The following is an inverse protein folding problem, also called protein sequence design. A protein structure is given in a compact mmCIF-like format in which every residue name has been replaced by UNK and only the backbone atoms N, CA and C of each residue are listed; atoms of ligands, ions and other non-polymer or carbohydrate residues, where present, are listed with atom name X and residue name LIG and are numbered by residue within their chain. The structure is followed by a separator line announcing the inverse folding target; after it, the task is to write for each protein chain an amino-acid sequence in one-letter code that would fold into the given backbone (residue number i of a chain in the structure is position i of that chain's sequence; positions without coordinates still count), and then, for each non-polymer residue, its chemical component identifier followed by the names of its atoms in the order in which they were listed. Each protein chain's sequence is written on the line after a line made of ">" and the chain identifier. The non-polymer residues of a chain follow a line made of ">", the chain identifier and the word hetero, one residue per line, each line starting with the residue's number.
data_IF_452599916110
#
_entry.id   IF_452599916110
#
_cell.length_a   1.000
_cell.length_b   1.000
_cell.length_c   1.000
_cell.angle_alpha   90.00
_cell.angle_beta   90.00
_cell.angle_gamma   90.00
#
_symmetry.space_group_name_H-M   'P 1'
#
loop_
_entity.id
_entity.type
_entity.pdbx_description
1 polymer ?
#
# COMPACT_ATOMS: atom_id res chain seq x y z
N UNK A 1 0.30 3.60 -40.92
CA UNK A 1 1.27 4.49 -40.07
C UNK A 1 2.56 3.50 -39.88
N UNK A 2 2.85 3.29 -40.85
CA UNK A 2 4.19 2.05 -41.11
C UNK A 2 5.10 2.70 -39.42
N UNK A 3 5.72 1.99 -38.95
CA UNK A 3 6.84 1.83 -37.71
C UNK A 3 8.18 1.89 -38.30
N UNK A 4 8.47 3.13 -38.56
CA UNK A 4 9.60 3.41 -39.15
C UNK A 4 10.98 2.25 -37.86
N UNK A 5 11.72 1.90 -38.44
CA UNK A 5 12.26 0.83 -37.59
C UNK A 5 13.76 1.34 -37.16
N UNK A 6 14.07 2.42 -37.77
CA UNK A 6 15.76 2.66 -37.39
C UNK A 6 15.47 3.32 -36.16
N UNK A 7 14.77 3.92 -35.73
CA UNK A 7 14.11 5.01 -34.18
C UNK A 7 14.17 3.89 -33.05
N UNK A 8 13.55 2.81 -33.33
CA UNK A 8 13.34 1.83 -32.37
C UNK A 8 13.97 0.96 -31.52
N UNK A 9 15.30 0.64 -31.93
CA UNK A 9 16.20 -0.65 -31.29
C UNK A 9 16.50 0.29 -30.48
N UNK A 10 17.36 1.63 -30.10
CA UNK A 10 18.24 1.66 -29.39
C UNK A 10 17.35 1.55 -27.74
N UNK A 11 18.58 0.46 -26.56
CA UNK A 11 17.54 0.45 -25.81
C UNK A 11 16.12 -0.87 -25.82
N UNK A 12 15.95 -1.20 -27.07
CA UNK A 12 14.68 -2.22 -26.60
C UNK A 12 14.93 -3.83 -27.49
N UNK A 13 16.16 -4.12 -27.83
CA UNK A 13 16.47 -4.94 -28.69
C UNK A 13 17.84 -5.02 -28.19
N UNK A 14 17.97 -6.66 -27.47
CA UNK A 14 19.17 -7.18 -27.56
C UNK A 14 20.24 -7.70 -28.99
N UNK A 15 21.49 -7.03 -29.27
CA UNK A 15 21.57 -7.64 -30.61
C UNK A 15 22.28 -9.21 -30.46
N UNK A 16 21.93 -10.29 -30.67
CA UNK A 16 22.15 -11.68 -30.26
C UNK A 16 22.82 -11.82 -31.65
N UNK A 17 22.89 -11.36 -32.98
CA UNK A 17 23.79 -11.29 -34.15
C UNK A 17 25.72 -11.03 -33.28
N UNK A 18 25.45 -9.90 -33.32
CA UNK A 18 26.88 -9.33 -32.52
C UNK A 18 26.99 -10.05 -31.57
N UNK A 19 26.59 -10.35 -30.74
CA UNK A 19 26.95 -11.58 -29.33
C UNK A 19 27.26 -12.79 -29.55
N UNK A 20 26.94 -13.10 -31.02
CA UNK A 20 27.31 -14.39 -31.65
C UNK A 20 28.36 -14.59 -32.52
N UNK A 21 28.43 -13.20 -33.02
CA UNK A 21 30.27 -13.28 -33.75
C UNK A 21 31.31 -13.01 -32.69
N UNK A 22 30.93 -12.20 -31.29
CA UNK A 22 32.02 -12.09 -30.03
C UNK A 22 31.78 -13.35 -29.44
N UNK A 23 31.32 -14.62 -29.22
CA UNK A 23 31.05 -15.31 -28.36
C UNK A 23 30.88 -15.49 -26.93
N UNK A 24 29.74 -14.16 -27.37
CA UNK A 24 28.86 -13.64 -26.00
C UNK A 24 27.64 -14.08 -26.15
N UNK A 25 26.95 -14.53 -26.39
CA UNK A 25 25.84 -15.27 -27.00
C UNK A 25 25.14 -15.69 -25.65
N UNK A 26 26.21 -16.75 -25.14
CA UNK A 26 25.98 -18.19 -24.19
C UNK A 26 25.29 -17.28 -22.77
N UNK A 27 26.67 -16.30 -22.40
CA UNK A 27 26.28 -15.24 -21.05
C UNK A 27 25.00 -14.67 -21.26
N UNK A 28 24.71 -13.91 -22.34
CA UNK A 28 23.44 -12.92 -22.82
C UNK A 28 22.40 -13.53 -22.97
N UNK A 29 22.41 -15.27 -22.91
CA UNK A 29 21.15 -16.34 -23.46
C UNK A 29 20.39 -17.05 -21.72
N UNK A 30 21.84 -16.91 -20.92
CA UNK A 30 21.81 -17.16 -19.71
C UNK A 30 21.02 -16.05 -18.49
N UNK A 31 21.45 -14.78 -19.16
CA UNK A 31 20.79 -13.44 -18.75
C UNK A 31 19.60 -12.74 -18.80
N UNK A 32 19.07 -13.61 -20.18
CA UNK A 32 17.74 -13.17 -20.85
C UNK A 32 17.10 -14.58 -19.52
N UNK A 33 17.21 -15.85 -19.34
CA UNK A 33 16.45 -16.91 -18.76
C UNK A 33 16.34 -16.15 -17.26
N UNK A 34 17.33 -15.85 -17.11
CA UNK A 34 17.68 -15.30 -15.31
C UNK A 34 16.76 -14.49 -15.14
N UNK A 35 17.03 -13.40 -16.30
CA UNK A 35 15.54 -12.59 -16.08
C UNK A 35 13.59 -13.03 -16.42
N UNK A 36 13.69 -14.23 -17.21
CA UNK A 36 12.06 -14.79 -16.84
C UNK A 36 12.30 -14.88 -15.96
N UNK A 37 12.93 -15.65 -14.98
CA UNK A 37 13.10 -16.29 -13.59
C UNK A 37 12.34 -15.28 -12.88
N UNK A 38 13.02 -14.06 -12.77
CA UNK A 38 12.91 -12.75 -12.03
C UNK A 38 11.71 -11.93 -12.20
N UNK A 39 11.52 -12.10 -13.38
CA UNK A 39 9.85 -11.43 -14.13
C UNK A 39 9.04 -12.39 -13.34
N UNK A 40 8.99 -13.75 -13.39
CA UNK A 40 8.01 -14.63 -13.10
C UNK A 40 8.07 -14.33 -11.49
N UNK A 41 9.19 -14.13 -10.55
CA UNK A 41 8.69 -13.60 -9.16
C UNK A 41 8.02 -12.34 -8.72
N UNK A 42 8.10 -11.55 -9.98
CA UNK A 42 7.88 -9.90 -10.15
C UNK A 42 6.05 -9.99 -10.33
N UNK A 43 6.05 -11.11 -11.05
CA UNK A 43 4.74 -11.49 -10.98
C UNK A 43 3.57 -11.78 -9.58
N UNK A 44 3.95 -12.60 -9.03
CA UNK A 44 3.74 -12.61 -7.79
C UNK A 44 3.61 -11.72 -6.97
N UNK A 45 4.78 -10.92 -6.89
CA UNK A 45 4.71 -9.73 -5.57
C UNK A 45 3.74 -8.49 -6.38
N UNK A 46 3.40 -8.87 -7.69
CA UNK A 46 2.20 -7.70 -8.02
C UNK A 46 1.01 -7.98 -8.29
N UNK A 47 1.21 -9.49 -7.57
CA UNK A 47 -0.27 -9.83 -7.10
C UNK A 47 -0.94 -9.70 -5.81
N UNK A 48 0.40 -10.05 -4.96
CA UNK A 48 0.09 -9.74 -3.58
C UNK A 48 0.20 -8.30 -3.38
N UNK A 49 0.92 -6.89 -4.08
CA UNK A 49 0.54 -5.63 -3.99
C UNK A 49 -1.01 -5.46 -4.57
N UNK A 50 -1.39 -5.78 -5.60
CA UNK A 50 -2.51 -5.60 -6.00
C UNK A 50 -4.01 -6.20 -4.68
N UNK A 51 -3.43 -7.06 -4.72
CA UNK A 51 -4.32 -8.17 -3.28
C UNK A 51 -4.07 -7.03 -2.00
N UNK A 52 -3.31 -6.52 -1.89
CA UNK A 52 -3.03 -5.88 -0.70
C UNK A 52 -4.02 -4.22 -0.56
N UNK A 53 -3.43 -3.91 -2.13
CA UNK A 53 -4.04 -1.97 -2.28
C UNK A 53 -6.13 -2.39 -1.96
N UNK A 54 -5.91 -3.43 -2.42
CA UNK A 54 -7.77 -3.85 -3.25
C UNK A 54 -8.54 -3.80 -1.19
N UNK A 55 -7.44 -4.59 -0.38
CA UNK A 55 -8.10 -5.15 0.65
C UNK A 55 -7.70 -4.80 2.19
N UNK A 56 -7.08 -3.65 1.75
CA UNK A 56 -6.13 -3.15 3.91
C UNK A 56 -6.72 -2.09 3.65
N UNK A 57 -7.50 -1.32 2.84
CA UNK A 57 -8.11 -0.05 3.26
C UNK A 57 -7.62 0.35 3.86
N UNK A 58 -6.16 0.94 3.38
CA UNK A 58 -5.03 1.55 4.37
C UNK A 58 -5.39 2.79 4.07
N UNK A 59 -5.51 3.18 2.62
CA UNK A 59 -5.91 4.72 1.73
C UNK A 59 -6.79 4.96 1.45
N UNK A 60 -7.23 6.54 1.93
CA UNK A 60 -8.72 6.38 1.33
C UNK A 60 -8.76 6.62 -0.30
N UNK A 61 -9.55 6.21 -0.65
CA UNK A 61 -9.90 5.41 -1.50
C UNK A 61 -9.67 6.59 -3.30
N UNK A 62 -9.61 7.73 -3.21
CA UNK A 62 -9.35 8.79 -4.09
C UNK A 62 -7.33 8.56 -4.13
N UNK A 63 -6.52 8.33 -3.30
CA UNK A 63 -5.30 7.87 -3.56
C UNK A 63 -5.27 6.39 -3.81
N UNK A 64 -5.94 5.67 -3.03
CA UNK A 64 -5.96 3.68 -3.35
C UNK A 64 -6.02 4.12 -4.94
N UNK A 65 -7.13 4.49 -5.52
CA UNK A 65 -7.03 4.35 -6.73
C UNK A 65 -5.89 5.21 -7.98
N UNK A 66 -4.83 5.84 -7.42
CA UNK A 66 -3.70 6.29 -7.60
C UNK A 66 -2.93 5.33 -7.27
N UNK A 67 -2.85 4.84 -6.37
CA UNK A 67 -1.73 3.64 -6.25
C UNK A 67 -1.98 2.51 -6.75
N UNK A 68 -3.45 1.70 -7.11
CA UNK A 68 -3.55 0.82 -7.71
C UNK A 68 -3.17 1.03 -9.28
N UNK A 69 -2.75 2.16 -9.98
CA UNK A 69 -2.13 2.26 -11.04
C UNK A 69 -1.19 1.65 -11.04
N UNK A 70 -0.30 1.80 -10.17
CA UNK A 70 1.25 0.92 -9.82
C UNK A 70 1.50 -0.48 -10.29
N UNK A 71 0.54 -1.45 -9.45
CA UNK A 71 0.56 -2.69 -10.12
C UNK A 71 -0.05 -2.46 -11.58
N UNK A 72 -1.38 -1.95 -11.99
CA UNK A 72 -2.35 -2.02 -13.39
C UNK A 72 -1.31 -1.80 -14.77
N UNK A 73 0.06 -0.85 -14.33
CA UNK A 73 0.81 -0.52 -15.26
C UNK A 73 1.88 -1.68 -15.35
N UNK A 74 1.90 -2.24 -14.43
CA UNK A 74 3.88 -3.34 -14.10
C UNK A 74 3.50 -4.44 -14.55
N UNK A 75 2.14 -4.98 -14.59
CA UNK A 75 1.55 -6.37 -14.50
C UNK A 75 1.74 -6.56 -16.19
N UNK A 76 1.14 -5.80 -17.20
CA UNK A 76 0.76 -6.04 -18.51
C UNK A 76 2.17 -5.91 -18.81
N UNK A 77 2.96 -4.98 -18.36
CA UNK A 77 4.61 -4.53 -18.59
C UNK A 77 5.03 -6.24 -18.67
N UNK A 78 5.12 -6.57 -17.64
CA UNK A 78 5.69 -8.18 -17.25
C UNK A 78 5.24 -8.94 -18.50
N UNK A 79 3.86 -9.02 -18.26
CA UNK A 79 3.96 -9.93 -19.94
C UNK A 79 4.63 -9.31 -21.25
N UNK A 80 4.12 -8.05 -21.71
CA UNK A 80 4.89 -7.87 -22.46
C UNK A 80 6.47 -7.94 -22.56
N UNK A 81 6.89 -8.00 -21.50
CA UNK A 81 8.57 -8.27 -21.35
C UNK A 81 8.57 -9.98 -21.57
N UNK A 82 7.93 -10.76 -20.78
CA UNK A 82 8.16 -12.45 -21.04
C UNK A 82 7.88 -12.40 -22.35
N UNK A 83 7.38 -11.78 -22.71
CA UNK A 83 7.05 -11.97 -24.80
C UNK A 83 8.10 -12.03 -25.76
N UNK A 84 8.26 -10.65 -25.17
CA UNK A 84 9.83 -9.79 -26.16
C UNK A 84 10.55 -10.98 -25.43
N UNK A 85 11.58 -11.32 -24.46
CA UNK A 85 12.39 -12.48 -23.56
C UNK A 85 12.19 -13.94 -24.79
N UNK A 86 11.23 -14.46 -25.17
CA UNK A 86 10.77 -15.63 -25.54
C UNK A 86 10.99 -15.32 -26.81
N UNK A 87 10.52 -14.33 -28.22
CA UNK A 87 10.96 -14.05 -29.03
C UNK A 87 12.05 -13.59 -29.81
N UNK A 88 12.73 -12.68 -28.39
CA UNK A 88 14.30 -13.29 -28.81
C UNK A 88 15.12 -14.30 -28.51
N UNK A 89 14.56 -15.33 -27.44
CA UNK A 89 15.29 -16.83 -27.59
C UNK A 89 14.72 -17.65 -28.70
N UNK A 90 13.87 -17.13 -29.05
CA UNK A 90 13.69 -17.99 -30.68
C UNK A 90 14.19 -17.80 -32.00
N UNK A 91 14.26 -16.41 -31.78
CA UNK A 91 14.60 -15.83 -33.30
C UNK A 91 16.04 -15.51 -33.04
N UNK A 92 17.08 -16.35 -33.34
CA UNK A 92 17.92 -15.48 -33.05
C UNK A 92 18.49 -14.27 -33.90
N UNK A 93 18.24 -14.10 -35.03
CA UNK A 93 18.58 -12.90 -36.16
C UNK A 93 18.13 -11.77 -35.17
N UNK A 94 18.97 -10.44 -35.22
CA UNK A 94 17.99 -9.54 -34.86
C UNK A 94 17.57 -8.81 -36.14
N UNK A 95 17.85 -9.02 -36.89
CA UNK A 95 17.54 -8.35 -38.44
C UNK A 95 15.69 -8.76 -38.63
N UNK A 96 15.87 -10.47 -38.49
CA UNK A 96 14.16 -11.22 -38.36
C UNK A 96 13.57 -10.74 -37.47
N UNK A 97 14.36 -10.86 -36.18
CA UNK A 97 13.37 -10.43 -35.26
C UNK A 97 12.68 -8.25 -35.08
N UNK A 98 13.53 -8.05 -35.72
CA UNK A 98 12.94 -6.66 -35.91
C UNK A 98 11.69 -6.20 -36.80
N UNK A 99 11.68 -7.29 -37.74
CA UNK A 99 10.56 -7.31 -38.63
C UNK A 99 9.29 -8.32 -37.66
N UNK A 100 9.17 -8.89 -37.14
CA UNK A 100 8.47 -9.51 -36.50
C UNK A 100 7.51 -8.28 -35.66
N UNK A 101 5.67 -8.28 -36.35
CA UNK A 101 4.97 -7.37 -36.01
C UNK A 101 4.48 -7.37 -34.39
N UNK A 102 4.43 -8.59 -33.82
CA UNK A 102 4.55 -8.99 -32.71
C UNK A 102 5.11 -8.94 -31.63
N UNK A 103 6.50 -8.68 -31.81
CA UNK A 103 7.54 -8.40 -30.92
C UNK A 103 7.48 -6.56 -30.79
N UNK A 104 7.37 -6.32 -31.78
CA UNK A 104 7.23 -4.85 -32.28
C UNK A 104 6.01 -4.33 -31.38
N UNK A 105 5.09 -4.54 -31.31
CA UNK A 105 3.77 -4.49 -30.56
C UNK A 105 4.20 -4.55 -29.06
N UNK A 106 4.80 -5.73 -28.33
CA UNK A 106 5.33 -5.97 -27.09
C UNK A 106 6.42 -4.96 -26.75
N UNK A 107 6.73 -4.72 -27.90
CA UNK A 107 8.29 -3.29 -27.65
C UNK A 107 7.54 -2.09 -27.20
N UNK A 108 6.63 -1.69 -27.62
CA UNK A 108 5.72 -0.76 -28.16
C UNK A 108 4.98 -0.28 -26.33
N UNK A 109 4.18 -1.55 -26.64
CA UNK A 109 3.47 -1.65 -25.18
C UNK A 109 3.87 -1.80 -23.58
N UNK A 110 5.33 -2.24 -23.88
CA UNK A 110 5.67 -2.45 -22.76
C UNK A 110 6.86 -1.04 -22.60
N UNK A 111 7.53 -0.25 -23.41
CA UNK A 111 7.60 1.24 -23.42
C UNK A 111 6.62 2.36 -22.90
N UNK A 112 5.47 1.68 -23.18
CA UNK A 112 4.28 2.67 -23.01
C UNK A 112 3.81 2.69 -21.50
N UNK A 113 4.17 1.55 -20.90
CA UNK A 113 4.09 1.35 -19.64
C UNK A 113 5.27 1.64 -18.67
N UNK A 114 6.38 1.11 -19.10
CA UNK A 114 7.50 1.61 -18.88
C UNK A 114 7.49 3.82 -18.42
N UNK A 115 6.60 4.79 -19.27
CA UNK A 115 6.61 5.91 -19.32
C UNK A 115 5.51 6.22 -17.93
N UNK A 116 4.44 5.37 -18.25
CA UNK A 116 3.56 6.00 -17.07
C UNK A 116 4.14 4.96 -15.41
N UNK A 117 4.89 4.29 -15.42
CA UNK A 117 5.85 4.39 -14.05
C UNK A 117 6.77 5.49 -13.58
N UNK A 118 7.52 6.06 -14.97
CA UNK A 118 8.39 6.84 -14.45
C UNK A 118 7.85 8.66 -14.49
N UNK A 119 6.50 8.49 -14.74
CA UNK A 119 5.97 9.86 -14.35
C UNK A 119 5.13 9.52 -13.07
N UNK A 120 4.93 8.62 -12.58
CA UNK A 120 3.84 8.12 -11.81
C UNK A 120 4.13 9.00 -10.48
N UNK A 121 5.17 9.29 -9.69
CA UNK A 121 5.41 9.93 -8.47
C UNK A 121 4.46 11.21 -8.29
N UNK A 122 4.88 12.24 -8.94
CA UNK A 122 4.16 13.69 -8.86
C UNK A 122 1.99 13.17 -8.70
N UNK A 123 2.25 12.29 -9.04
CA UNK A 123 0.18 12.36 -8.74
C UNK A 123 -0.44 11.68 -7.46
N UNK A 124 0.50 10.89 -7.30
CA UNK A 124 -0.01 10.99 -5.43
C UNK A 124 0.23 11.89 -4.67
N UNK A 125 1.19 12.57 -4.78
CA UNK A 125 1.86 14.29 -4.23
C UNK A 125 0.91 14.88 -4.11
N UNK A 126 0.83 15.19 -5.54
CA UNK A 126 -0.49 16.17 -5.90
C UNK A 126 -1.95 15.98 -5.47
N UNK A 127 -2.32 14.49 -5.13
CA UNK A 127 -3.64 13.70 -4.41
C UNK A 127 -3.05 14.27 -3.11
N UNK A 128 -2.15 14.20 -2.44
CA UNK A 128 -1.88 14.89 -0.98
C UNK A 128 -2.01 16.43 -0.95
N UNK A 129 -1.82 17.21 -1.85
CA UNK A 129 -1.62 18.58 -1.63
C UNK A 129 -3.20 18.77 -1.42
N UNK A 130 -4.24 18.07 -2.74
CA UNK A 130 -5.44 18.51 -2.50
C UNK A 130 -6.07 17.93 -0.79
N UNK A 131 -5.46 16.96 -0.61
CA UNK A 131 -6.10 16.52 0.55
C UNK A 131 -5.70 17.31 2.05
N UNK A 132 -4.58 18.02 1.75
CA UNK A 132 -4.33 18.88 2.88
C UNK A 132 -4.79 20.23 2.87
N UNK A 133 -4.93 20.52 1.16
CA UNK A 133 -5.95 22.02 1.22
C UNK A 133 -7.79 21.81 0.94
N UNK A 134 -8.30 20.81 1.12
CA UNK A 134 -9.47 20.34 1.48
C UNK A 134 -9.59 19.19 3.04
N UNK A 135 -8.47 20.20 3.57
CA UNK A 135 -8.82 19.04 5.09
C UNK A 135 -10.32 19.20 5.42
N UNK A 136 -10.92 19.65 5.98
CA UNK A 136 -12.26 20.60 6.40
C UNK A 136 -12.88 19.12 5.78
N UNK A 137 -13.42 19.00 4.48
CA UNK A 137 -14.49 18.04 3.55
C UNK A 137 -13.76 17.19 3.31
N UNK A 138 -12.35 16.80 2.74
CA UNK A 138 -11.90 15.88 2.07
C UNK A 138 -12.70 14.21 1.89
N UNK A 139 -12.40 14.27 3.23
CA UNK A 139 -13.45 12.92 3.54
C UNK A 139 -14.76 12.52 3.32
N UNK A 140 -15.57 13.64 3.90
CA UNK A 140 -17.03 13.58 3.93
C UNK A 140 -17.76 13.27 1.93
N UNK A 141 -16.89 14.72 1.34
CA UNK A 141 -17.23 14.76 -0.11
C UNK A 141 -16.54 13.67 -0.69
N UNK A 142 -17.13 12.18 -1.78
CA UNK A 142 -16.37 11.56 -2.51
C UNK A 142 -15.82 12.26 -3.41
N UNK A 143 -14.55 13.25 -4.01
CA UNK A 143 -14.29 13.71 -4.71
C UNK A 143 -13.16 13.34 -5.79
N UNK A 144 -13.96 11.68 -6.22
CA UNK A 144 -12.96 10.81 -6.46
C UNK A 144 -12.98 11.70 -8.45
N UNK A 145 -13.64 12.37 -8.80
CA UNK A 145 -12.90 12.91 -9.89
C UNK A 145 -11.93 13.41 -9.85
N UNK A 146 -11.42 13.85 -8.70
CA UNK A 146 -9.85 14.03 -8.65
C UNK A 146 -8.77 13.17 -9.22
N UNK A 147 -9.00 11.51 -8.49
CA UNK A 147 -8.18 10.62 -8.89
C UNK A 147 -7.86 10.44 -9.92
N UNK A 148 -9.46 9.97 -10.30
CA UNK A 148 -9.91 9.96 -12.79
C UNK A 148 -9.20 11.00 -13.77
N UNK A 149 -8.95 12.41 -12.85
CA UNK A 149 -8.56 13.28 -13.30
C UNK A 149 -6.76 13.31 -13.60
N UNK A 150 -6.90 12.83 -12.48
CA UNK A 150 -5.06 12.98 -12.48
C UNK A 150 -4.56 11.24 -12.60
N UNK A 151 -5.17 10.33 -12.71
CA UNK A 151 -4.81 9.17 -13.52
C UNK A 151 -5.03 9.54 -15.04
N UNK A 152 -6.33 9.82 -15.48
CA UNK A 152 -6.38 10.49 -16.92
C UNK A 152 -4.77 10.99 -17.33
N UNK A 153 -4.82 12.28 -16.92
CA UNK A 153 -3.57 13.21 -17.25
C UNK A 153 -2.22 12.32 -16.96
N UNK A 154 -1.87 11.33 -15.73
CA UNK A 154 -1.05 10.64 -16.09
C UNK A 154 -0.46 9.73 -17.36
N UNK A 155 -1.66 9.22 -17.67
CA UNK A 155 -1.66 8.19 -18.91
C UNK A 155 -1.79 8.99 -20.13
N UNK A 156 -1.75 10.33 -20.29
CA UNK A 156 -1.69 10.87 -21.76
C UNK A 156 -0.42 11.12 -21.73
N UNK A 157 -0.17 11.92 -20.73
CA UNK A 157 2.00 12.34 -20.66
C UNK A 157 2.54 11.00 -20.96
N UNK A 158 1.99 10.37 -20.13
CA UNK A 158 2.98 8.74 -20.29
C UNK A 158 2.60 8.60 -21.80
N UNK A 159 1.39 8.88 -22.74
CA UNK A 159 1.57 7.73 -23.64
C UNK A 159 2.33 8.69 -25.07
N UNK A 160 1.97 10.18 -24.50
CA UNK A 160 2.49 11.06 -25.41
C UNK A 160 4.10 11.34 -26.06
N UNK A 161 4.70 10.97 -24.46
CA UNK A 161 6.16 10.73 -24.26
C UNK A 161 6.53 9.86 -24.84
N UNK A 162 5.69 8.93 -24.69
CA UNK A 162 6.43 7.16 -25.23
C UNK A 162 5.94 7.50 -27.00
N UNK A 163 5.23 7.82 -27.65
CA UNK A 163 4.91 8.02 -28.95
C UNK A 163 6.09 8.93 -29.29
N UNK A 164 6.80 10.10 -28.49
CA UNK A 164 7.27 10.72 -28.95
C UNK A 164 8.55 9.95 -29.03
N UNK A 165 8.81 9.15 -28.03
CA UNK A 165 10.66 8.65 -27.93
C UNK A 165 10.64 7.44 -28.53
N UNK A 166 9.55 6.42 -28.60
CA UNK A 166 9.72 5.44 -30.09
C UNK A 166 9.07 5.75 -31.28
N UNK A 167 9.09 7.09 -31.73
CA UNK A 167 8.95 7.02 -33.28
C UNK A 167 9.85 8.38 -33.40
N UNK A 168 10.78 9.17 -32.48
CA UNK A 168 12.08 9.59 -32.70
C UNK A 168 12.23 10.97 -33.43
N UNK A 169 10.65 11.84 -32.88
CA UNK A 169 10.18 12.75 -33.09
C UNK A 169 10.79 13.85 -32.16
N UNK A 170 11.81 13.76 -31.19
CA UNK A 170 11.51 13.85 -29.97
C UNK A 170 13.84 13.76 -29.88
N UNK A 171 14.45 14.25 -29.32
CA UNK A 171 15.60 14.25 -28.70
C UNK A 171 15.27 13.90 -27.16
N UNK A 172 16.06 12.55 -27.03
CA UNK A 172 16.47 11.74 -26.00
C UNK A 172 16.49 12.63 -24.34
N UNK A 173 17.66 13.72 -24.89
CA UNK A 173 18.29 14.56 -23.90
C UNK A 173 16.79 14.96 -23.19
N UNK A 174 15.61 15.13 -23.73
CA UNK A 174 14.31 16.18 -23.38
C UNK A 174 13.66 15.46 -22.77
N UNK A 175 13.74 14.23 -23.10
CA UNK A 175 12.51 12.83 -21.87
C UNK A 175 13.78 12.53 -21.26
N UNK A 176 14.91 12.73 -20.84
CA UNK A 176 15.96 12.67 -19.33
C UNK A 176 15.33 13.54 -18.58
N UNK A 177 15.13 14.74 -18.98
CA UNK A 177 14.97 15.98 -18.36
C UNK A 177 13.85 15.98 -17.83
N UNK A 178 13.04 16.03 -18.51
CA UNK A 178 11.55 15.79 -17.95
C UNK A 178 11.22 14.80 -17.08
N UNK A 179 11.60 13.41 -16.73
CA UNK A 179 11.75 12.33 -16.25
C UNK A 179 12.17 12.84 -14.81
N UNK A 180 13.29 13.07 -15.27
CA UNK A 180 14.14 13.37 -14.15
C UNK A 180 13.45 14.70 -13.28
N UNK A 181 13.07 15.83 -13.93
CA UNK A 181 12.32 17.02 -13.49
C UNK A 181 11.59 17.20 -12.19
N UNK A 182 10.93 15.86 -13.05
CA UNK A 182 9.11 15.97 -12.55
C UNK A 182 9.12 14.76 -11.76
N UNK A 183 10.41 14.50 -11.54
CA UNK A 183 10.23 13.25 -10.27
C UNK A 183 10.98 14.10 -9.12
N UNK A 184 12.04 14.75 -9.10
CA UNK A 184 12.73 15.62 -8.81
C UNK A 184 11.58 16.71 -7.58
N UNK A 185 10.91 17.70 -8.67
CA UNK A 185 9.65 18.00 -7.72
C UNK A 185 8.52 17.47 -7.05
N UNK A 186 8.42 16.28 -7.63
CA UNK A 186 7.55 15.93 -6.57
C UNK A 186 7.86 15.02 -5.28
N UNK A 187 9.32 14.94 -5.31
CA UNK A 187 10.49 14.55 -3.89
C UNK A 187 9.93 15.68 -3.51
N UNK A 188 10.93 17.05 -3.74
CA UNK A 188 10.74 18.33 -2.96
C UNK A 188 9.54 18.31 -2.47
N UNK A 189 8.22 18.67 -3.23
CA UNK A 189 7.02 18.88 -2.92
C UNK A 189 6.61 17.91 -1.20
N UNK A 190 6.42 16.46 -1.55
CA UNK A 190 6.92 15.93 -0.45
C UNK A 190 7.39 16.08 0.87
N UNK A 191 8.54 16.93 0.59
CA UNK A 191 9.31 17.17 2.21
C UNK A 191 8.40 18.92 2.41
N UNK A 192 8.16 19.34 1.77
CA UNK A 192 7.04 20.77 2.00
C UNK A 192 5.88 20.67 2.41
N UNK A 193 5.26 19.34 2.25
CA UNK A 193 4.16 19.15 2.33
C UNK A 193 4.00 18.29 3.99
N UNK A 194 4.94 17.24 4.29
CA UNK A 194 5.26 16.92 5.59
C UNK A 194 5.37 17.59 6.33
N UNK A 195 6.30 18.64 6.13
CA UNK A 195 7.14 20.31 6.88
C UNK A 195 5.45 21.03 7.08
N UNK A 196 5.47 21.24 6.45
CA UNK A 196 3.38 21.58 6.42
C UNK A 196 2.38 20.84 7.44
N UNK A 197 2.04 19.93 6.98
CA UNK A 197 1.16 18.93 8.14
C UNK A 197 1.73 19.21 9.60
N UNK A 198 3.04 18.83 9.49
CA UNK A 198 3.54 19.10 11.28
C UNK A 198 3.50 19.98 11.87
N UNK A 199 3.45 21.22 11.48
CA UNK A 199 3.65 22.62 11.89
C UNK A 199 2.21 22.93 11.90
N UNK A 200 0.94 22.35 11.07
CA UNK A 200 -0.28 22.49 11.42
C UNK A 200 -0.42 21.83 12.81
N UNK A 201 -0.49 20.61 12.32
CA UNK A 201 -0.50 19.54 13.63
C UNK A 201 0.34 20.42 14.72
N UNK A 202 1.03 20.94 15.33
CA UNK A 202 1.45 21.47 16.38
C UNK A 202 0.88 22.54 16.41
N UNK A 203 0.49 23.51 15.74
CA UNK A 203 -0.39 25.11 16.02
C UNK A 203 -2.07 24.17 16.22
N UNK A 204 -2.88 23.31 16.27
CA UNK A 204 -3.84 22.65 16.20
C UNK A 204 -3.70 21.97 17.72
N UNK A 205 -2.70 21.68 17.99
CA UNK A 205 -2.48 20.73 19.33
C UNK A 205 -2.36 21.71 21.01
N UNK A 206 -1.54 22.98 20.08
CA UNK A 206 -1.33 24.09 21.21
C UNK A 206 -2.54 25.04 21.18
N UNK A 207 -3.69 25.00 20.39
CA UNK A 207 -4.66 25.83 20.57
C UNK A 207 -6.25 24.75 21.42
N UNK A 208 -6.22 24.83 22.75
CA UNK A 208 -7.09 24.12 23.80
C UNK A 208 -8.04 24.99 22.98
N UNK A 209 -8.29 26.01 22.59
CA UNK A 209 -9.51 26.86 22.60
C UNK A 209 -10.01 26.79 21.12
N UNK A 210 -9.47 26.11 20.03
CA UNK A 210 -9.89 26.70 18.84
C UNK A 210 -11.27 24.71 18.71
N UNK A 211 -12.32 25.46 17.84
CA UNK A 211 -13.31 24.99 17.59
C UNK A 211 -13.15 23.32 16.81
N UNK A 212 -11.73 23.21 16.15
CA UNK A 212 -11.27 22.38 15.75
C UNK A 212 -11.96 21.35 16.02
N UNK A 213 -12.93 20.07 15.44
CA UNK A 213 -13.56 18.81 15.61
C UNK A 213 -12.30 17.61 15.72
N UNK A 214 -12.32 16.87 16.50
CA UNK A 214 -11.68 15.71 16.31
C UNK A 214 -11.25 15.00 15.15
N UNK A 215 -12.35 14.72 13.89
CA UNK A 215 -12.06 14.55 12.93
C UNK A 215 -10.80 15.22 11.83
N UNK A 216 -10.51 16.64 11.60
CA UNK A 216 -9.47 17.01 11.74
C UNK A 216 -8.07 16.95 12.61
N UNK A 217 -7.62 16.89 13.35
CA UNK A 217 -6.60 16.43 13.64
C UNK A 217 -6.61 14.93 13.43
N UNK A 218 -7.79 13.84 13.60
CA UNK A 218 -7.42 12.78 13.13
C UNK A 218 -6.97 12.51 11.67
N UNK A 219 -7.48 13.66 10.57
CA UNK A 219 -6.99 13.46 9.35
C UNK A 219 -5.65 14.05 8.88
N UNK A 220 -4.80 14.77 9.90
CA UNK A 220 -3.84 15.58 10.11
C UNK A 220 -2.62 14.23 10.49
N UNK A 221 -2.90 13.68 11.62
CA UNK A 221 -2.41 12.56 11.94
C UNK A 221 -2.28 11.61 10.93
N UNK A 222 -3.45 11.25 10.27
CA UNK A 222 -3.24 10.17 8.96
C UNK A 222 -2.30 10.32 7.76
N UNK A 223 -2.49 12.19 7.56
CA UNK A 223 -1.51 12.83 6.43
C UNK A 223 -0.45 12.42 6.55
N UNK A 224 0.29 12.77 8.03
CA UNK A 224 1.30 12.82 8.51
C UNK A 224 1.97 11.56 8.12
N UNK A 225 1.16 10.30 8.67
CA UNK A 225 1.74 8.89 9.30
C UNK A 225 1.92 8.66 7.37
N UNK A 226 0.98 9.05 6.75
CA UNK A 226 0.70 7.89 5.44
C UNK A 226 2.80 9.11 4.22
N UNK A 227 2.40 10.23 5.11
CA UNK A 227 3.98 10.79 3.91
C UNK A 227 5.35 9.81 4.11
N UNK A 228 5.66 9.05 5.11
CA UNK A 228 6.68 8.05 5.47
C UNK A 228 6.55 7.09 4.31
N UNK A 229 5.60 6.40 4.39
CA UNK A 229 5.96 5.39 3.03
C UNK A 229 5.37 6.29 1.61
N UNK A 230 5.04 7.21 1.49
CA UNK A 230 5.23 7.92 -0.21
C UNK A 230 6.29 8.65 -0.45
N UNK A 231 7.50 9.16 1.12
CA UNK A 231 8.14 9.37 0.72
C UNK A 231 9.63 8.61 0.27
N UNK A 232 9.81 6.85 0.87
CA UNK A 232 10.04 6.22 0.26
C UNK A 232 10.10 5.63 -0.95
N UNK A 233 8.51 5.71 -1.19
CA UNK A 233 7.73 5.24 -2.59
C UNK A 233 8.77 6.37 -3.36
N UNK A 234 8.17 7.54 -3.63
CA UNK A 234 8.74 8.69 -4.45
C UNK A 234 10.39 8.99 -4.49
N UNK A 235 10.96 8.85 -3.30
CA UNK A 235 12.58 8.59 -3.44
C UNK A 235 12.84 6.84 -4.18
N UNK A 236 12.34 5.97 -3.99
CA UNK A 236 12.42 4.66 -5.38
C UNK A 236 11.92 5.02 -6.35
N UNK A 237 10.76 5.64 -6.87
CA UNK A 237 10.80 6.29 -7.83
C UNK A 237 11.77 6.95 -8.63
N UNK A 238 12.04 7.88 -8.13
CA UNK A 238 12.77 9.01 -8.66
C UNK A 238 14.66 8.25 -8.62
N UNK A 239 15.08 7.02 -8.10
CA UNK A 239 15.94 6.79 -7.90
C UNK A 239 16.27 6.05 -9.51
N UNK A 240 15.09 5.06 -9.76
CA UNK A 240 15.14 4.31 -10.53
C UNK A 240 14.76 4.85 -11.80
N UNK A 241 13.99 5.75 -11.92
CA UNK A 241 14.09 6.44 -13.06
C UNK A 241 15.26 7.03 -13.75
N UNK A 242 15.91 7.55 -12.46
CA UNK A 242 17.33 8.29 -12.59
C UNK A 242 18.41 7.27 -13.11
N UNK A 243 18.09 6.33 -12.65
CA UNK A 243 19.19 4.81 -13.06
C UNK A 243 19.03 4.62 -14.53
N UNK A 244 17.51 4.33 -15.05
CA UNK A 244 16.91 4.59 -16.60
C UNK A 244 17.36 5.27 -17.35
N UNK A 245 16.99 6.33 -17.02
CA UNK A 245 17.44 7.74 -18.10
C UNK A 245 19.10 7.73 -17.82
N UNK A 246 19.82 7.57 -16.82
CA UNK A 246 21.75 7.04 -17.07
C UNK A 246 22.13 6.12 -18.32
N UNK A 247 21.38 5.18 -18.24
CA UNK A 247 21.68 3.86 -18.56
C UNK A 247 20.74 4.30 -20.62
N UNK A 248 20.07 4.99 -20.07
CA UNK A 248 19.42 5.29 -22.31
C UNK A 248 20.40 6.61 -22.40
N UNK A 249 21.30 7.44 -21.87
CA UNK A 249 22.19 8.65 -22.31
C UNK A 249 23.51 7.54 -22.18
N UNK A 250 24.04 6.37 -21.56
CA UNK A 250 25.06 5.48 -22.32
C UNK A 250 24.86 5.08 -23.41
N UNK A 251 23.63 4.39 -23.50
CA UNK A 251 22.85 3.80 -24.85
C UNK A 251 23.37 4.91 -25.95
N UNK A 252 23.24 5.72 -25.89
CA UNK A 252 23.04 7.22 -26.92
C UNK A 252 24.58 7.38 -27.23
N UNK A 253 25.18 7.28 -26.11
CA UNK A 253 26.96 7.65 -27.14
C UNK A 253 28.19 6.71 -26.77
N UNK A 254 27.24 5.27 -26.80
CA UNK A 254 28.52 4.58 -26.74
C UNK A 254 28.30 3.63 -27.69
N UNK A 255 29.31 3.27 -28.65
CA UNK A 255 29.60 2.98 -30.12
C UNK A 255 29.24 1.15 -30.17
N UNK A 256 29.87 0.57 -28.97
CA UNK A 256 30.49 -0.89 -28.83
C UNK A 256 28.61 -1.26 -28.63
N UNK A 257 28.66 -2.56 -29.42
CA UNK A 257 27.81 -3.01 -29.43
C UNK A 257 27.68 -3.84 -28.08
N UNK A 258 28.40 -4.62 -27.59
CA UNK A 258 28.54 -5.29 -26.13
C UNK A 258 28.48 -4.44 -24.86
N UNK A 259 28.47 -3.25 -25.04
CA UNK A 259 28.06 -2.29 -24.24
C UNK A 259 26.76 -2.08 -24.27
N UNK A 260 26.14 -1.82 -25.68
CA UNK A 260 24.62 -1.60 -25.44
C UNK A 260 23.91 -2.60 -25.05
N UNK A 261 24.51 -3.94 -25.35
CA UNK A 261 23.84 -5.03 -24.59
C UNK A 261 23.54 -5.54 -23.19
N UNK A 262 24.81 -4.52 -22.47
CA UNK A 262 25.25 -4.66 -21.23
C UNK A 262 24.22 -3.76 -20.32
N UNK A 263 23.95 -2.70 -21.07
CA UNK A 263 23.12 -1.34 -20.39
C UNK A 263 21.76 -2.10 -20.64
N UNK A 264 21.73 -2.81 -22.18
CA UNK A 264 20.50 -3.45 -21.88
C UNK A 264 19.98 -4.17 -20.96
N UNK A 265 20.47 -5.10 -20.56
CA UNK A 265 20.66 -6.29 -19.30
C UNK A 265 20.09 -5.16 -18.25
N UNK A 266 21.11 -4.17 -17.68
CA UNK A 266 21.06 -3.56 -16.80
C UNK A 266 20.13 -2.63 -16.64
N UNK A 267 19.34 -2.05 -18.09
CA UNK A 267 18.28 -0.73 -17.60
C UNK A 267 16.79 -1.78 -17.15
N UNK A 268 16.94 -3.27 -17.58
CA UNK A 268 15.83 -4.54 -17.90
C UNK A 268 15.59 -5.03 -16.29
N UNK A 269 16.53 -4.88 -15.92
CA UNK A 269 17.05 -5.27 -14.02
C UNK A 269 16.75 -4.01 -13.10
N UNK A 270 17.04 -3.05 -13.79
CA UNK A 270 16.98 -1.37 -12.89
C UNK A 270 14.80 -1.55 -12.87
N UNK A 271 14.26 -1.52 -14.39
CA UNK A 271 12.69 -1.93 -13.96
C UNK A 271 12.29 -2.73 -13.11
N UNK A 272 12.62 -4.54 -13.48
CA UNK A 272 12.53 -4.82 -12.41
C UNK A 272 12.80 -4.95 -10.81
N UNK A 273 13.66 -4.54 -10.24
CA UNK A 273 14.02 -3.87 -9.16
C UNK A 273 13.07 -2.62 -8.57
N UNK A 274 12.73 -1.69 -9.41
CA UNK A 274 11.70 -0.88 -9.37
C UNK A 274 10.45 -1.49 -8.83
N UNK A 275 10.15 -2.58 -9.67
CA UNK A 275 8.47 -3.09 -9.48
C UNK A 275 8.74 -4.32 -7.68
N UNK A 276 10.09 -4.89 -7.69
CA UNK A 276 9.74 -5.74 -6.49
C UNK A 276 10.00 -4.28 -5.46
N UNK A 277 11.26 -3.56 -5.61
CA UNK A 277 11.42 -2.61 -4.44
C UNK A 277 10.73 -1.81 -3.20
N UNK A 278 9.88 -1.20 -4.55
CA UNK A 278 8.66 -0.25 -4.09
C UNK A 278 7.89 -0.98 -3.19
N UNK A 279 6.78 -1.87 -3.63
CA UNK A 279 6.06 -2.81 -2.60
C UNK A 279 6.96 -3.34 -1.80
N UNK A 280 7.75 -3.58 -1.86
CA UNK A 280 8.73 -4.36 -0.89
C UNK A 280 8.49 -2.99 0.40
N UNK A 281 9.10 -1.62 -0.23
CA UNK A 281 9.42 -0.90 1.18
C UNK A 281 7.77 -0.22 1.73
N UNK A 282 6.97 -0.54 0.81
CA UNK A 282 5.46 0.35 0.97
C UNK A 282 4.99 -0.97 2.30
N UNK A 283 5.35 -2.37 2.30
CA UNK A 283 5.12 -3.18 3.06
C UNK A 283 5.74 -3.20 4.40
N UNK A 284 7.16 -2.67 4.43
CA UNK A 284 7.51 -2.55 5.45
C UNK A 284 7.63 -1.65 6.06
N UNK A 285 6.99 -0.15 5.74
CA UNK A 285 6.45 0.75 6.53
C UNK A 285 5.17 0.60 6.67
N UNK A 286 4.36 0.08 6.51
CA UNK A 286 2.80 0.06 6.75
C UNK A 286 2.62 -1.32 7.55
N UNK A 287 2.24 -0.97 8.64
CA UNK A 287 1.36 -2.09 9.66
C UNK A 287 0.43 -2.61 9.38
N UNK A 288 -0.10 -2.06 8.84
CA UNK A 288 -1.57 -3.26 8.18
C UNK A 288 -1.46 -3.65 7.06
N UNK A 289 -0.61 -4.09 6.17
CA UNK A 289 -0.45 -4.68 5.15
C UNK A 289 0.81 -5.88 5.78
N UNK A 290 1.47 -5.44 6.92
CA UNK A 290 2.31 -6.59 7.72
C UNK A 290 1.43 -7.63 8.75
N UNK A 291 0.28 -6.91 8.87
CA UNK A 291 -0.50 -7.35 9.71
C UNK A 291 -1.31 -9.13 8.57
N UNK A 292 -1.83 -8.13 7.62
CA UNK A 292 -2.36 -9.08 6.59
C UNK A 292 -1.52 -9.71 5.98
N UNK A 293 -0.35 -9.04 5.60
CA UNK A 293 0.92 -10.28 4.71
C UNK A 293 0.49 -11.53 5.66
N UNK A 294 1.33 -11.05 7.24
CA UNK A 294 1.32 -12.29 8.41
C UNK A 294 -0.22 -13.35 8.40
N UNK A 295 -1.26 -12.64 8.13
CA UNK A 295 -2.07 -13.52 7.89
C UNK A 295 -2.54 -14.67 6.89
N UNK A 296 -1.97 -13.96 5.56
CA UNK A 296 -1.88 -14.91 4.18
C UNK A 296 -0.92 -16.25 4.59
N UNK A 297 0.01 -15.25 4.90
CA UNK A 297 1.06 -16.33 5.47
C UNK A 297 0.63 -17.56 6.37
N UNK A 298 0.54 -17.41 7.58
CA UNK A 298 -0.44 -18.28 8.33
C UNK A 298 -1.39 -19.38 7.48
N UNK A 299 -2.13 -18.96 6.78
CA UNK A 299 -3.16 -19.15 6.03
C UNK A 299 -2.24 -20.65 4.94
N UNK A 300 -1.80 -20.00 4.28
CA UNK A 300 -0.91 -21.05 3.28
C UNK A 300 -0.15 -21.96 4.43
N UNK A 301 0.68 -21.08 4.86
CA UNK A 301 1.49 -22.60 5.75
C UNK A 301 0.25 -23.33 6.80
N UNK A 302 -0.88 -23.46 7.26
CA UNK A 302 -1.63 -24.61 7.57
C UNK A 302 -2.47 -24.82 6.50
N UNK A 303 -2.47 -24.96 5.08
CA UNK A 303 -2.55 -25.70 3.90
C UNK A 303 -1.13 -26.39 3.15
N UNK A 304 -0.31 -26.19 3.84
CA UNK A 304 0.93 -26.78 3.43
C UNK A 304 1.69 -27.86 4.60
N UNK A 305 0.82 -27.94 5.67
CA UNK A 305 1.15 -29.11 7.09
C UNK A 305 -0.29 -29.58 6.99
N UNK A 306 -0.41 -31.09 6.40
CA UNK A 306 -1.38 -31.95 6.57
C UNK A 306 -1.34 -32.13 8.02
N UNK A 307 -2.60 -32.11 8.18
CA UNK A 307 -3.13 -32.26 9.69
C UNK A 307 -1.95 -33.06 10.13
N UNK A 308 -1.33 -32.68 11.65
CA UNK A 308 -0.75 -33.94 12.78
C UNK A 308 -1.37 -33.89 13.32
N UNK A 309 -2.52 -34.87 13.11
CA UNK A 309 -3.17 -35.55 14.31
C UNK A 309 -4.42 -35.07 15.34
N UNK A 310 -5.20 -35.49 15.19
CA UNK A 310 -5.83 -35.07 16.49
C UNK A 310 -5.85 -34.81 17.60
N UNK A 311 -5.94 -33.77 18.54
CA UNK A 311 -5.69 -33.87 19.49
C UNK A 311 -6.66 -32.60 20.08
N UNK A 312 -7.88 -33.37 20.60
CA UNK A 312 -9.04 -32.83 21.35
C UNK A 312 -9.42 -31.37 21.05
N UNK A 313 -10.81 -31.13 20.62
CA UNK A 313 -11.34 -29.84 20.13
C UNK A 313 -11.78 -29.01 21.52
N UNK A 314 -10.85 -29.25 22.61
CA UNK A 314 -11.59 -28.79 23.82
C UNK A 314 -10.65 -27.65 24.72
N UNK A 315 -9.65 -27.25 23.70
CA UNK A 315 -8.29 -26.21 24.22
C UNK A 315 -8.28 -25.48 22.93
N UNK A 316 -8.76 -24.83 22.25
CA UNK A 316 -8.53 -23.39 21.75
C UNK A 316 -8.65 -22.29 22.87
N UNK A 317 -7.25 -22.03 23.15
CA UNK A 317 -7.19 -21.18 24.48
C UNK A 317 -6.81 -20.05 23.22
N UNK A 318 -8.61 -18.92 23.69
CA UNK A 318 -8.73 -17.61 23.08
C UNK A 318 -7.51 -16.90 23.80
N UNK A 319 -6.54 -15.78 22.78
CA UNK A 319 -5.52 -14.87 23.51
C UNK A 319 -6.13 -13.89 24.45
N UNK A 320 -6.36 -14.50 25.74
CA UNK A 320 -6.55 -13.48 26.66
C UNK A 320 -5.37 -12.82 27.02
N UNK A 321 -5.46 -11.34 26.47
CA UNK A 321 -4.49 -10.37 27.08
C UNK A 321 -4.31 -9.72 28.84
N UNK A 322 -3.80 -9.80 29.38
CA UNK A 322 -3.49 -9.54 30.70
C UNK A 322 -3.31 -7.56 30.83
N UNK A 323 -4.92 -7.40 30.96
CA UNK A 323 -4.46 -6.11 31.12
C UNK A 323 -5.44 -5.59 32.77
N UNK A 324 -4.58 -3.79 33.21
CA UNK A 324 -5.03 -3.80 35.11
C UNK A 324 -6.02 -2.91 34.49
N UNK A 325 -7.15 -2.90 34.99
CA UNK A 325 -8.37 -2.23 35.12
C UNK A 325 -8.11 -0.89 35.77
N UNK A 326 -8.64 0.02 35.62
CA UNK A 326 -8.31 1.60 36.52
C UNK A 326 -8.18 1.69 37.74
N UNK A 327 -8.34 0.50 38.79
CA UNK A 327 -8.22 0.17 40.17
C UNK A 327 -6.82 -0.52 40.52
N UNK A 328 -6.20 -1.14 39.09
CA UNK A 328 -4.83 -1.67 39.19
C UNK A 328 -5.19 -3.26 39.56
N UNK A 329 -6.04 -3.86 39.26
CA UNK A 329 -6.80 -5.25 39.25
C UNK A 329 -6.53 -6.10 37.93
N UNK A 330 -5.77 -7.02 38.00
CA UNK A 330 -5.82 -7.82 36.55
C UNK A 330 -6.93 -8.46 35.66
N UNK A 331 -7.20 -7.84 35.03
CA UNK A 331 -8.38 -8.52 34.38
C UNK A 331 -8.20 -9.36 32.63
N UNK A 332 -8.42 -10.57 32.53
CA UNK A 332 -7.91 -11.35 31.39
C UNK A 332 -9.34 -11.08 30.30
N UNK A 333 -8.96 -10.01 29.08
CA UNK A 333 -10.05 -9.85 27.95
C UNK A 333 -9.85 -10.17 26.46
N UNK A 334 -10.49 -10.71 26.32
CA UNK A 334 -10.80 -11.39 24.57
C UNK A 334 -10.31 -9.87 23.85
N UNK A 335 -9.49 -10.55 22.55
CA UNK A 335 -9.33 -9.25 21.63
C UNK A 335 -10.38 -8.39 21.25
N UNK A 336 -11.74 -9.22 20.59
CA UNK A 336 -12.83 -8.87 20.26
C UNK A 336 -14.01 -7.76 21.55
N UNK A 337 -13.28 -8.27 22.67
CA UNK A 337 -14.05 -7.48 23.46
C UNK A 337 -13.43 -6.23 24.09
N UNK A 338 -11.93 -5.87 23.79
CA UNK A 338 -11.04 -4.87 24.21
C UNK A 338 -11.89 -3.55 23.51
N UNK A 339 -11.94 -3.92 22.03
CA UNK A 339 -12.73 -2.23 21.28
C UNK A 339 -13.92 -2.06 21.74
N UNK A 340 -14.81 -2.92 22.27
CA UNK A 340 -16.37 -2.81 22.71
C UNK A 340 -15.91 -2.29 24.17
N UNK A 341 -14.78 -2.47 25.29
CA UNK A 341 -14.91 -2.56 26.18
C UNK A 341 -14.54 -0.99 26.60
N UNK A 342 -12.81 -0.89 26.02
CA UNK A 342 -12.60 0.79 25.67
C UNK A 342 -13.66 1.41 25.18
N UNK A 343 -14.38 1.10 24.37
CA UNK A 343 -15.02 2.24 23.82
C UNK A 343 -16.62 2.46 24.91
N UNK A 344 -16.98 1.57 25.89
CA UNK A 344 -18.37 1.37 26.48
C UNK A 344 -17.52 1.98 27.95
N UNK A 345 -16.12 1.97 28.09
CA UNK A 345 -15.28 2.82 29.26
C UNK A 345 -15.41 4.74 28.61
N UNK A 346 -14.83 4.59 27.87
CA UNK A 346 -15.18 6.12 27.43
C UNK A 346 -16.50 6.31 26.91
N UNK A 347 -17.15 5.97 26.68
CA UNK A 347 -18.40 6.21 26.61
C UNK A 347 -19.37 6.72 27.99
N UNK A 348 -19.15 5.81 29.19
CA UNK A 348 -19.30 6.46 30.31
C UNK A 348 -18.74 7.09 31.33
N UNK A 349 -17.33 7.52 31.01
CA UNK A 349 -16.36 8.74 30.97
C UNK A 349 -17.44 9.74 30.70
N UNK A 350 -17.71 9.85 29.45
CA UNK A 350 -18.11 11.18 28.50
C UNK A 350 -19.29 11.84 29.22
N UNK A 351 -19.91 10.64 29.87
CA UNK A 351 -21.12 11.04 29.95
C UNK A 351 -21.71 10.98 31.49
N UNK A 352 -20.28 10.78 31.90
CA UNK A 352 -20.45 11.09 33.32
C UNK A 352 -21.24 12.36 34.02
N UNK A 353 -21.96 12.21 34.83
CA UNK A 353 -22.36 13.80 35.14
C UNK A 353 -21.10 14.59 36.23
N UNK A 354 -21.04 15.90 35.57
CA UNK A 354 -20.22 16.73 36.28
C UNK A 354 -19.97 16.59 38.00
N UNK A 355 -19.02 16.64 38.42
CA UNK A 355 -18.92 16.52 39.92
C UNK A 355 -20.04 17.50 40.77
N UNK A 356 -20.15 18.63 39.69
CA UNK A 356 -21.20 20.21 40.04
C UNK A 356 -22.45 19.46 40.10
N UNK A 357 -22.89 18.45 39.33
CA UNK A 357 -24.32 17.98 39.14
C UNK A 357 -24.61 16.92 39.90
N UNK A 358 -23.37 15.82 40.65
CA UNK A 358 -23.73 14.86 41.56
C UNK A 358 -23.83 15.55 43.10
N UNK A 359 -23.19 16.46 43.44
CA UNK A 359 -23.44 17.65 44.53
C UNK A 359 -24.82 18.28 44.37
N UNK A 360 -25.03 18.56 43.54
CA UNK A 360 -26.44 19.26 43.44
C UNK A 360 -27.65 18.22 43.32
N UNK A 361 -27.78 17.20 42.61
CA UNK A 361 -28.12 15.98 43.12
C UNK A 361 -28.48 14.87 44.69
N UNK A 362 -27.56 15.89 45.44
CA UNK A 362 -26.91 14.54 46.16
C UNK A 362 -27.65 15.72 47.65
N UNK A 363 -27.45 17.49 47.13
CA UNK A 363 -28.54 17.97 47.93
C UNK A 363 -29.86 18.17 47.86
N UNK A 364 -30.75 17.82 46.36
CA UNK A 364 -32.14 17.28 46.14
C UNK A 364 -32.86 16.37 46.80
N UNK A 365 -31.91 14.76 46.73
CA UNK A 365 -32.37 14.04 47.44
C UNK A 365 -32.32 14.20 49.07
N UNK A 366 -31.21 15.38 50.00
CA UNK A 366 -31.56 14.93 51.08
C UNK A 366 -32.23 16.44 52.00
N UNK A 367 -33.09 16.70 50.56
CA UNK A 367 -34.29 18.10 50.75
C UNK A 367 -35.64 17.14 50.47
N UNK A 368 -35.77 15.99 49.52
CA UNK A 368 -36.41 15.41 49.69
C UNK A 368 -36.94 14.44 50.60
N UNK A 369 -36.40 13.88 51.33
CA UNK A 369 -36.26 12.65 52.40
C UNK A 369 -36.41 12.97 53.53
N UNK A 370 -36.83 14.40 53.60
CA UNK A 370 -37.06 15.87 54.98
C UNK A 370 -38.62 15.81 55.10
N UNK A 371 -39.68 15.53 53.82
CA UNK A 371 -40.72 15.65 53.64
C UNK A 371 -41.73 15.16 53.95
N UNK A 372 -41.48 13.42 54.76
CA UNK A 372 -42.43 12.41 54.23
C UNK A 372 -42.36 11.71 56.11
N UNK A 373 -42.50 12.25 57.04
CA UNK A 373 -43.16 11.84 57.87
C UNK A 373 -45.17 11.84 58.25
N UNK A 374 -45.42 11.09 58.02
CA UNK A 374 -46.91 11.30 58.64
C UNK A 374 -47.75 10.23 57.70
N UNK A 375 -48.21 9.57 58.60
CA UNK A 375 -49.15 8.10 58.50
C UNK A 375 -49.06 6.94 58.05
N UNK A 376 -50.03 5.89 59.01
CA UNK A 376 -49.85 4.60 59.46
C UNK A 376 -50.17 3.29 58.36
N UNK A 377 -49.46 2.55 58.60
CA UNK A 377 -50.14 1.10 58.94
C UNK A 377 -51.49 0.56 58.28
N UNK A 378 -51.19 -0.92 58.26
CA UNK A 378 -50.70 -1.99 57.94
C UNK A 378 -51.44 -3.10 56.94
N UNK A 379 -50.49 -4.44 56.33
CA UNK A 379 -51.04 -5.75 56.41
C UNK A 379 -49.86 -6.79 55.90
N UNK A 380 -49.81 -7.66 56.60
CA UNK A 380 -48.83 -9.17 56.59
C UNK A 380 -48.75 -9.44 54.81
N UNK A 381 -47.44 -10.27 55.20
CA UNK A 381 -47.49 -11.94 54.91
C UNK A 381 -46.16 -12.28 54.37
N UNK A 382 -45.29 -13.23 55.44
CA UNK A 382 -44.26 -13.95 55.02
C UNK A 382 -44.59 -15.09 55.40
N UNK A 383 -44.62 -16.08 54.68
CA UNK A 383 -42.61 -17.00 55.11
C UNK A 383 -42.53 -18.29 53.92
N UNK A 384 -40.99 -18.62 54.09
CA UNK A 384 -40.09 -19.93 54.62
C UNK A 384 -39.03 -20.32 53.24
N UNK A 385 -38.13 -20.34 53.69
CA UNK A 385 -36.59 -21.05 53.63
C UNK A 385 -37.21 -23.03 53.80
N UNK A 386 -35.98 -23.49 53.47
CA UNK A 386 -35.62 -24.85 53.67
C UNK A 386 -34.37 -25.00 52.71
N UNK A 387 -33.41 -25.61 52.23
CA UNK A 387 -32.30 -26.25 53.21
C UNK A 387 -32.27 -27.71 52.53
N UNK A 388 -31.68 -28.13 52.61
CA UNK A 388 -30.47 -29.57 52.41
C UNK A 388 -30.69 -30.74 51.24
N UNK A 389 -29.49 -31.40 50.97
CA UNK A 389 -29.19 -33.15 51.30
C UNK A 389 -29.02 -33.83 50.03
N UNK A 390 -27.88 -33.92 50.06
CA UNK A 390 -26.89 -34.97 49.46
C UNK A 390 -27.38 -36.27 49.49
N UNK A 391 -27.11 -37.42 48.41
CA UNK A 391 -26.30 -39.22 48.82
C UNK A 391 -25.87 -39.03 47.13
N UNK A 392 -25.15 -39.67 47.47
CA UNK A 392 -23.95 -40.64 46.65
C UNK A 392 -24.75 -42.01 46.26
N UNK A 393 -24.07 -42.68 45.32
CA UNK A 393 -23.51 -43.76 44.84
C UNK A 393 -23.88 -44.70 44.36
N UNK A 394 -23.09 -45.81 43.04
CA UNK A 394 -22.95 -46.37 42.56
C UNK A 394 -23.43 -46.53 41.37
N UNK A 395 -22.30 -46.43 40.08
CA UNK A 395 -21.62 -48.16 39.59
C UNK A 395 -22.78 -48.63 38.77
N UNK A 396 -22.33 -49.23 37.32
CA UNK A 396 -22.02 -50.62 36.84
C UNK A 396 -21.86 -50.41 35.66
N UNK A 397 -20.41 -50.19 34.95
CA UNK A 397 -19.82 -51.61 34.41
C UNK A 397 -20.47 -52.22 32.84
N UNK A 398 -19.94 -52.21 31.82
CA UNK A 398 -19.79 -53.59 30.94
C UNK A 398 -18.55 -52.59 29.82
#
# INVERSE_FOLDING_TARGET
>A
MLLLPSSMYKLTVMNMTTAAIEQTDTIFRAALILEWILISIGFGETMLLWYLLRYTRQYHRNLAMIVEQLPNQYFPSLIARMYMIYKQLTIPNTAELIQDESFLFAVWLRNSLLFVAFYFAPFPVIERCFATIYMQDYETKKRRWISYLLSTILYIIAFVSAQFFIFGSSCREIHIFLITGFNLVAFVLTFIMERYNKKQYAVLRKNENSDYSLSVRAQLSENINSTLPFKVMCFSIAFFASLCTSMLHVDEWTESQTIRNWVYIAFNFSCWSYGTLVPFFMLAYNPLWQKELKRLIRKFCCFCIPNRVAADPAVRKKKTQKVKDTFGNNCLVDDTEHTTIYFSQLNAEWNAPSESEKKCEKKKKKRDSKTTEGLSVPSQVSPRSISNGSVASRQDLA
#
